data_IF_256579708112
#
_entry.id   IF_256579708112
#
_cell.length_a   1.000
_cell.length_b   1.000
_cell.length_c   1.000
_cell.angle_alpha   90.00
_cell.angle_beta   90.00
_cell.angle_gamma   90.00
#
_symmetry.space_group_name_H-M   'P 1'
#
loop_
_entity.id
_entity.type
_entity.pdbx_description
1 polymer ?
#
# COMPACT_ATOMS: atom_id res chain seq x y z
N UNK A 1 47.56 16.95 -1.66
CA UNK A 1 46.04 16.66 -1.20
C UNK A 1 44.63 17.07 -2.44
N UNK A 2 44.52 15.85 -3.23
CA UNK A 2 43.67 16.31 -4.57
C UNK A 2 42.29 15.66 -4.08
N UNK A 3 40.95 16.35 -3.78
CA UNK A 3 39.79 16.19 -3.82
C UNK A 3 39.48 15.29 -5.26
N UNK A 4 39.03 14.31 -5.54
CA UNK A 4 38.30 13.88 -6.34
C UNK A 4 36.55 14.10 -6.30
N UNK A 5 36.50 15.18 -7.15
CA UNK A 5 35.08 15.32 -7.38
C UNK A 5 34.70 14.19 -8.34
N UNK A 6 33.41 12.99 -7.24
CA UNK A 6 33.12 12.83 -8.27
C UNK A 6 31.90 13.14 -9.03
N UNK A 7 32.12 12.83 -10.14
CA UNK A 7 31.21 13.26 -11.55
C UNK A 7 29.52 12.40 -11.16
N UNK A 8 28.68 13.45 -11.00
CA UNK A 8 27.22 12.52 -10.66
C UNK A 8 27.02 12.89 -12.27
N UNK A 9 26.67 11.33 -13.25
CA UNK A 9 25.85 11.03 -14.63
C UNK A 9 24.72 11.96 -14.25
N UNK A 10 24.20 12.48 -14.83
CA UNK A 10 22.76 13.43 -15.65
C UNK A 10 22.18 12.47 -15.73
N UNK A 11 20.88 11.81 -15.25
CA UNK A 11 19.89 11.27 -15.87
C UNK A 11 19.08 12.18 -16.23
N UNK A 12 18.59 12.01 -17.58
CA UNK A 12 17.45 12.47 -18.20
C UNK A 12 15.83 12.24 -17.32
N UNK A 13 14.78 13.41 -17.14
CA UNK A 13 13.89 13.11 -16.75
C UNK A 13 13.05 12.05 -17.82
N UNK A 14 12.57 10.91 -17.84
CA UNK A 14 11.69 9.85 -17.78
C UNK A 14 10.20 10.50 -17.89
N UNK A 15 9.70 9.91 -18.19
CA UNK A 15 8.41 9.81 -18.07
C UNK A 15 7.54 8.30 -17.62
N UNK A 16 7.00 8.61 -16.40
CA UNK A 16 6.45 8.15 -15.45
C UNK A 16 5.40 6.91 -16.28
N UNK A 17 5.42 5.36 -16.68
CA UNK A 17 4.92 4.67 -16.81
C UNK A 17 4.55 3.73 -15.27
N UNK A 18 3.71 4.16 -14.62
CA UNK A 18 3.44 3.02 -13.90
C UNK A 18 2.61 1.85 -13.76
N UNK A 19 2.93 0.86 -13.99
CA UNK A 19 2.89 -0.43 -14.58
C UNK A 19 1.95 -0.77 -12.92
N UNK A 20 0.32 -1.17 -13.51
CA UNK A 20 -0.54 -1.65 -12.45
C UNK A 20 -0.85 -2.72 -12.89
N UNK A 21 -0.52 -3.42 -11.90
CA UNK A 21 -0.79 -5.15 -11.45
C UNK A 21 -1.84 -5.10 -10.38
N UNK A 22 -2.83 -5.71 -11.08
CA UNK A 22 -4.27 -5.99 -9.63
C UNK A 22 -4.83 -7.16 -10.37
N UNK A 23 -4.39 -8.69 -10.09
CA UNK A 23 -5.41 -9.78 -10.38
C UNK A 23 -5.96 -10.40 -9.35
N UNK A 24 -7.75 -10.52 -9.31
CA UNK A 24 -8.05 -11.00 -8.57
C UNK A 24 -8.42 -12.29 -8.78
N UNK A 25 -7.91 -13.14 -8.08
CA UNK A 25 -8.62 -14.89 -8.26
C UNK A 25 -9.70 -15.14 -7.16
N UNK A 26 -11.17 -15.23 -7.37
CA UNK A 26 -11.73 -15.58 -7.01
C UNK A 26 -12.48 -17.09 -7.15
N UNK A 27 -12.46 -17.96 -5.92
CA UNK A 27 -13.12 -19.33 -6.19
C UNK A 27 -13.89 -19.48 -4.92
N UNK A 28 -15.52 -19.49 -5.27
CA UNK A 28 -16.30 -19.53 -4.45
C UNK A 28 -17.08 -20.81 -4.38
N UNK A 29 -17.24 -21.28 -3.12
CA UNK A 29 -18.34 -23.08 -2.90
C UNK A 29 -19.22 -22.70 -2.12
N UNK A 30 -20.16 -22.72 -2.39
CA UNK A 30 -21.42 -22.37 -1.62
C UNK A 30 -22.13 -23.84 -0.92
N UNK A 31 -22.97 -23.53 -0.41
CA UNK A 31 -24.32 -24.54 0.59
C UNK A 31 -24.18 -25.02 2.11
N UNK A 32 -25.51 -24.93 2.47
CA UNK A 32 -26.71 -25.06 2.33
C UNK A 32 -27.53 -25.56 3.23
N UNK A 33 -28.75 -24.63 3.55
CA UNK A 33 -29.90 -25.68 4.80
C UNK A 33 -30.38 -24.47 5.45
N UNK A 34 -31.83 -25.04 5.47
CA UNK A 34 -32.15 -24.29 6.36
C UNK A 34 -33.35 -24.73 7.69
N UNK A 35 -34.08 -23.78 8.70
CA UNK A 35 -34.34 -24.54 9.55
C UNK A 35 -35.04 -23.58 10.08
N UNK A 36 -36.45 -23.71 10.00
CA UNK A 36 -37.39 -22.60 10.76
C UNK A 36 -38.14 -23.15 11.96
N UNK A 37 -38.56 -22.01 13.08
CA UNK A 37 -39.86 -22.80 14.07
C UNK A 37 -40.68 -21.35 14.22
N UNK A 38 -42.02 -21.66 14.10
CA UNK A 38 -43.41 -20.60 14.31
C UNK A 38 -43.32 -20.75 16.15
N UNK A 39 -43.86 -19.36 16.56
CA UNK A 39 -45.18 -19.49 17.49
C UNK A 39 -45.86 -18.04 17.30
N UNK A 40 -47.31 -18.38 17.20
CA UNK A 40 -48.42 -17.28 16.77
C UNK A 40 -48.38 -16.40 17.90
N UNK A 41 -49.83 -15.79 18.13
CA UNK A 41 -49.21 -14.30 18.57
C UNK A 41 -50.25 -13.86 20.00
N UNK A 42 -50.04 -12.62 20.59
CA UNK A 42 -50.64 -11.61 21.21
C UNK A 42 -51.00 -10.59 20.29
N UNK A 43 -52.61 -10.12 20.68
CA UNK A 43 -53.25 -8.94 19.68
C UNK A 43 -52.41 -7.71 20.83
N UNK A 44 -52.59 -6.44 19.87
CA UNK A 44 -52.25 -5.48 19.58
C UNK A 44 -53.17 -4.68 18.72
N UNK A 45 -53.73 -3.60 18.74
CA UNK A 45 -54.73 -2.81 18.20
C UNK A 45 -53.67 -2.68 16.52
N UNK A 46 -54.44 -2.34 15.65
CA UNK A 46 -54.01 -2.02 14.67
C UNK A 46 -53.70 -0.04 15.04
N UNK A 47 -52.53 0.20 14.27
CA UNK A 47 -52.00 1.70 14.09
C UNK A 47 -52.66 2.32 12.85
N UNK A 48 -53.06 3.36 13.03
CA UNK A 48 -53.74 4.22 12.17
C UNK A 48 -52.52 3.92 10.62
N UNK A 49 -53.08 3.97 9.57
CA UNK A 49 -52.28 3.81 8.11
C UNK A 49 -51.47 5.25 8.49
N UNK A 50 -50.00 5.48 8.12
CA UNK A 50 -49.61 6.69 7.52
C UNK A 50 -49.65 6.87 6.29
N UNK A 51 -50.03 7.75 5.25
CA UNK A 51 -49.65 8.12 4.28
C UNK A 51 -48.08 7.48 3.64
N UNK A 52 -48.20 6.78 2.81
CA UNK A 52 -46.85 6.74 2.10
C UNK A 52 -46.21 7.93 2.02
N UNK A 53 -44.39 7.89 2.99
CA UNK A 53 -44.14 9.12 2.88
C UNK A 53 -43.65 9.01 1.38
N UNK A 54 -43.83 9.95 0.38
CA UNK A 54 -42.94 9.90 -0.76
C UNK A 54 -41.39 10.19 -1.15
N UNK A 55 -40.72 8.91 -1.21
CA UNK A 55 -39.34 9.10 -0.96
C UNK A 55 -38.52 10.15 -2.17
N UNK A 56 -37.98 11.04 -1.68
CA UNK A 56 -37.16 12.21 -2.66
C UNK A 56 -36.37 11.48 -3.87
N UNK A 57 -37.01 11.29 -4.68
CA UNK A 57 -36.19 10.74 -6.16
C UNK A 57 -34.96 10.93 -5.59
N UNK A 58 -34.51 9.45 -6.13
CA UNK A 58 -32.56 9.16 -5.89
C UNK A 58 -32.20 10.44 -6.99
N UNK A 59 -31.53 11.40 -6.71
CA UNK A 59 -31.01 12.32 -7.83
C UNK A 59 -29.83 11.38 -8.42
N UNK A 60 -29.88 11.03 -9.82
CA UNK A 60 -28.86 9.93 -10.32
C UNK A 60 -27.22 11.06 -9.49
N UNK A 61 -26.36 9.55 -9.18
CA UNK A 61 -25.44 10.43 -8.71
C UNK A 61 -24.68 10.23 -10.38
N UNK A 62 -23.87 11.73 -10.07
CA UNK A 62 -23.04 11.92 -11.40
C UNK A 62 -22.27 10.85 -11.77
N UNK A 63 -22.28 10.35 -13.21
CA UNK A 63 -21.25 9.28 -13.58
C UNK A 63 -19.54 10.12 -13.00
N UNK A 64 -19.07 9.46 -12.35
CA UNK A 64 -17.61 9.77 -11.62
C UNK A 64 -16.45 9.18 -12.64
N UNK A 65 -16.81 8.98 -13.67
CA UNK A 65 -15.96 8.42 -14.81
C UNK A 65 -15.34 9.37 -15.18
N UNK A 66 -14.26 9.93 -14.76
CA UNK A 66 -13.03 10.51 -15.63
C UNK A 66 -12.84 10.36 -16.85
N UNK A 67 -11.74 8.96 -16.73
CA UNK A 67 -11.43 8.66 -17.81
C UNK A 67 -11.19 7.18 -17.67
N UNK A 68 -11.17 6.20 -18.53
CA UNK A 68 -10.35 4.52 -18.77
C UNK A 68 -9.27 4.60 -19.77
N UNK A 69 -8.40 3.53 -18.74
CA UNK A 69 -6.97 3.44 -19.33
C UNK A 69 -7.10 1.73 -19.46
N UNK A 70 -6.94 1.14 -20.55
CA UNK A 70 -6.55 -0.09 -20.32
C UNK A 70 -5.29 -0.93 -20.71
N UNK A 71 -4.45 -0.95 -19.68
CA UNK A 71 -3.13 -1.51 -19.76
C UNK A 71 -3.29 -2.97 -20.43
N UNK A 72 -2.41 -3.04 -21.18
CA UNK A 72 -2.58 -4.39 -21.72
C UNK A 72 -0.99 -4.90 -21.84
N UNK A 73 -0.25 -6.11 -20.93
CA UNK A 73 0.82 -6.79 -21.33
C UNK A 73 1.43 -5.98 -22.51
N UNK A 74 2.73 -5.55 -23.05
CA UNK A 74 3.62 -5.76 -23.87
C UNK A 74 3.59 -7.44 -24.42
N UNK A 75 3.65 -7.73 -25.79
CA UNK A 75 3.43 -9.26 -26.63
C UNK A 75 4.77 -9.69 -25.88
N UNK A 76 5.86 -9.55 -25.73
CA UNK A 76 7.04 -10.02 -25.02
C UNK A 76 6.76 -10.68 -23.82
N UNK A 77 5.90 -10.25 -22.53
CA UNK A 77 5.77 -10.25 -21.48
C UNK A 77 5.49 -11.67 -21.13
N UNK A 78 6.62 -12.56 -19.96
CA UNK A 78 6.20 -14.08 -20.19
C UNK A 78 5.97 -14.06 -18.60
N UNK A 79 5.45 -15.18 -17.91
CA UNK A 79 5.81 -15.53 -17.07
C UNK A 79 7.12 -14.98 -16.03
N UNK A 80 7.05 -15.03 -14.62
CA UNK A 80 7.65 -14.89 -13.87
C UNK A 80 7.58 -14.54 -12.12
N UNK A 81 6.87 -13.60 -12.06
CA UNK A 81 6.36 -12.70 -10.90
C UNK A 81 5.02 -12.62 -10.86
N UNK A 82 4.24 -13.15 -10.10
CA UNK A 82 2.81 -12.71 -9.68
C UNK A 82 2.88 -11.54 -7.98
N UNK A 83 1.35 -11.25 -8.14
CA UNK A 83 1.60 -10.38 -6.84
C UNK A 83 2.62 -9.33 -6.30
N UNK A 84 3.00 -8.50 -7.59
CA UNK A 84 3.87 -7.32 -7.12
C UNK A 84 3.85 -6.28 -6.43
N UNK A 85 4.15 -6.08 -5.62
CA UNK A 85 3.55 -5.04 -4.48
C UNK A 85 4.34 -3.63 -4.54
N UNK A 86 5.82 -4.05 -5.39
CA UNK A 86 6.38 -2.71 -6.37
C UNK A 86 6.90 -2.76 -7.71
N UNK A 87 6.74 -1.56 -8.24
CA UNK A 87 7.75 -1.78 -9.78
C UNK A 87 8.57 -0.61 -9.29
N UNK A 88 9.67 -0.35 -10.00
CA UNK A 88 10.67 0.94 -9.97
C UNK A 88 11.60 1.08 -11.27
N UNK A 89 11.17 2.01 -11.82
CA UNK A 89 11.86 2.48 -13.26
C UNK A 89 13.36 2.67 -13.07
N UNK A 90 14.22 1.41 -14.00
CA UNK A 90 15.61 2.04 -14.14
C UNK A 90 15.89 2.38 -15.59
N UNK A 91 16.97 2.41 -15.72
CA UNK A 91 17.59 3.27 -16.63
C UNK A 91 17.79 1.76 -17.71
N UNK A 92 17.86 2.48 -19.30
CA UNK A 92 17.74 1.32 -20.42
C UNK A 92 16.44 0.42 -20.50
N UNK A 93 15.57 1.10 -20.28
CA UNK A 93 14.20 0.42 -20.48
C UNK A 93 14.38 -0.67 -19.70
N UNK A 94 14.57 -0.64 -18.59
CA UNK A 94 14.86 -1.83 -17.51
C UNK A 94 13.65 -1.33 -16.51
N UNK A 95 13.16 -2.19 -15.11
CA UNK A 95 12.67 -2.17 -14.19
C UNK A 95 12.46 -3.10 -13.05
N UNK A 96 12.68 -2.74 -11.67
CA UNK A 96 13.03 -3.61 -10.55
C UNK A 96 11.59 -3.48 -10.49
N UNK A 97 11.72 -5.51 -10.08
CA UNK A 97 10.12 -5.39 -9.42
C UNK A 97 10.23 -6.75 -8.54
N UNK A 98 9.35 -6.44 -7.05
CA UNK A 98 9.78 -7.03 -6.48
C UNK A 98 8.16 -7.23 -5.45
N UNK A 99 7.79 -8.69 -5.22
CA UNK A 99 6.75 -9.32 -5.12
C UNK A 99 6.68 -9.73 -3.71
N UNK A 100 5.40 -9.99 -2.72
CA UNK A 100 5.35 -10.43 -1.13
C UNK A 100 5.44 -11.81 -1.13
N UNK A 101 6.22 -12.76 -2.42
CA UNK A 101 6.08 -13.85 -2.47
C UNK A 101 7.59 -15.00 -2.60
N UNK A 102 8.38 -13.84 -2.45
CA UNK A 102 10.00 -13.44 -3.15
C UNK A 102 10.92 -13.31 -1.89
N UNK A 103 11.56 -13.60 -1.54
CA UNK A 103 13.07 -12.65 -1.23
C UNK A 103 13.84 -12.47 -2.13
N UNK A 104 13.73 -11.98 -2.82
CA UNK A 104 14.81 -11.41 -3.92
C UNK A 104 14.39 -9.94 -4.68
N UNK A 105 15.18 -8.88 -5.36
CA UNK A 105 14.13 -8.33 -6.43
C UNK A 105 14.90 -8.82 -7.46
N UNK A 106 14.08 -8.41 -8.80
CA UNK A 106 14.21 -8.96 -10.17
C UNK A 106 14.69 -7.53 -10.70
N UNK A 107 15.16 -7.60 -11.45
CA UNK A 107 14.87 -6.94 -13.06
C UNK A 107 14.63 -7.17 -13.94
N UNK A 108 13.86 -6.57 -14.75
CA UNK A 108 12.83 -6.55 -15.88
C UNK A 108 13.02 -6.12 -16.99
N UNK A 109 13.60 -6.52 -18.19
CA UNK A 109 12.95 -5.57 -19.44
C UNK A 109 11.37 -4.87 -19.67
N UNK A 110 11.57 -3.47 -19.65
CA UNK A 110 9.76 -3.19 -19.07
C UNK A 110 9.26 -3.47 -20.66
N UNK A 111 9.96 -3.73 -21.76
CA UNK A 111 8.83 -4.61 -23.09
C UNK A 111 8.78 -5.87 -22.96
N UNK A 112 9.14 -6.24 -21.70
CA UNK A 112 8.40 -7.69 -21.27
C UNK A 112 9.70 -8.63 -21.61
N UNK A 113 9.42 -9.53 -20.92
CA UNK A 113 10.45 -10.86 -21.22
C UNK A 113 11.12 -11.20 -19.80
N UNK A 114 11.83 -12.34 -19.64
CA UNK A 114 12.60 -12.76 -18.83
C UNK A 114 13.38 -11.91 -17.45
N UNK A 115 13.11 -12.20 -16.11
CA UNK A 115 14.33 -11.80 -15.46
C UNK A 115 15.54 -11.67 -15.81
N UNK A 116 16.18 -10.81 -16.07
CA UNK A 116 18.09 -10.02 -16.27
C UNK A 116 18.52 -10.24 -14.88
N UNK A 117 18.08 -10.33 -14.13
CA UNK A 117 19.19 -10.24 -12.62
C UNK A 117 18.01 -10.64 -11.37
N UNK A 118 18.73 -11.85 -10.77
CA UNK A 118 17.88 -11.33 -9.42
C UNK A 118 19.21 -10.84 -8.40
N UNK A 119 18.14 -10.55 -6.99
CA UNK A 119 19.52 -10.41 -6.04
C UNK A 119 18.41 -10.66 -4.68
N UNK A 120 19.10 -11.61 -3.86
CA UNK A 120 18.62 -12.39 -2.97
C UNK A 120 18.52 -11.76 -1.25
N UNK A 121 17.64 -11.35 -0.28
CA UNK A 121 17.79 -10.88 0.42
C UNK A 121 18.73 -11.80 1.47
N UNK A 122 18.35 -12.81 1.66
CA UNK A 122 18.84 -13.67 2.42
C UNK A 122 20.86 -13.77 1.59
N UNK A 123 21.48 -13.92 1.01
CA UNK A 123 22.08 -14.06 0.44
C UNK A 123 23.21 -12.78 0.49
N UNK A 124 22.60 -11.89 0.49
CA UNK A 124 22.98 -10.21 -0.15
C UNK A 124 22.50 -9.26 0.34
N UNK A 125 21.37 -9.39 0.84
CA UNK A 125 20.81 -8.29 1.82
C UNK A 125 20.66 -8.56 3.77
N UNK A 126 19.76 -8.11 3.99
CA UNK A 126 19.00 -8.11 5.29
C UNK A 126 19.23 -9.40 6.10
N UNK A 127 19.54 -10.59 5.43
CA UNK A 127 19.57 -11.69 5.55
C UNK A 127 18.38 -12.55 6.52
N UNK A 128 17.38 -11.98 5.70
CA UNK A 128 15.85 -13.07 6.23
C UNK A 128 16.02 -14.33 5.77
N UNK A 129 15.64 -14.88 6.36
CA UNK A 129 15.49 -16.31 6.23
C UNK A 129 14.01 -16.52 6.08
N UNK A 130 13.04 -15.87 7.03
CA UNK A 130 12.15 -15.67 6.66
C UNK A 130 11.27 -14.85 5.25
N UNK A 131 10.23 -15.00 4.75
CA UNK A 131 9.00 -13.92 3.84
C UNK A 131 9.39 -12.62 4.74
N UNK A 132 9.54 -11.86 4.06
CA UNK A 132 9.01 -10.53 4.43
C UNK A 132 8.30 -9.85 4.10
N UNK A 133 7.82 -10.20 3.24
CA UNK A 133 5.75 -10.02 2.62
C UNK A 133 6.19 -8.31 2.20
N UNK A 134 7.00 -8.39 1.29
CA UNK A 134 6.89 -6.80 0.69
C UNK A 134 6.19 -5.99 0.08
N UNK A 135 5.89 -4.77 0.49
CA UNK A 135 4.47 -3.97 0.78
C UNK A 135 4.59 -2.72 -0.53
N UNK A 136 5.81 -2.15 0.11
CA UNK A 136 6.06 -1.18 -0.84
C UNK A 136 7.22 -0.90 -1.00
N UNK A 137 8.09 0.40 -2.31
CA UNK A 137 9.31 0.42 -2.45
C UNK A 137 9.21 2.09 -3.03
N UNK A 138 10.19 2.78 -2.61
CA UNK A 138 10.20 3.89 -3.69
C UNK A 138 11.70 4.40 -4.08
N UNK A 139 12.23 5.00 -4.69
CA UNK A 139 13.48 5.41 -5.23
C UNK A 139 13.76 7.19 -5.08
N UNK A 140 14.56 7.28 -4.24
CA UNK A 140 15.35 8.70 -4.11
C UNK A 140 16.71 8.54 -4.88
N UNK A 141 17.32 9.04 -5.78
CA UNK A 141 18.57 8.98 -6.52
C UNK A 141 18.84 7.89 -6.83
N UNK A 142 19.76 7.08 -6.13
CA UNK A 142 20.49 5.51 -6.92
C UNK A 142 20.20 4.72 -5.67
N UNK A 143 19.20 5.53 -4.55
CA UNK A 143 18.66 4.56 -3.59
C UNK A 143 17.58 3.93 -3.73
N UNK A 144 16.81 3.00 -3.53
CA UNK A 144 15.84 1.89 -3.47
C UNK A 144 15.61 1.54 -2.08
N UNK A 145 14.24 2.50 -1.56
CA UNK A 145 13.93 2.39 -0.32
C UNK A 145 12.94 1.13 -0.54
N UNK A 146 12.93 0.11 0.70
CA UNK A 146 11.66 -0.91 0.53
C UNK A 146 10.99 -1.14 2.08
N UNK A 147 9.75 -1.53 2.25
CA UNK A 147 8.92 -1.53 3.29
C UNK A 147 8.49 -3.56 3.17
N UNK A 148 8.67 -4.44 4.32
CA UNK A 148 8.36 -5.47 4.42
C UNK A 148 6.80 -5.01 4.91
N UNK A 149 5.68 -6.14 5.41
CA UNK A 149 4.68 -6.37 6.17
C UNK A 149 4.79 -5.72 7.22
N UNK A 150 4.52 -4.61 7.47
CA UNK A 150 3.94 -3.24 8.41
C UNK A 150 2.45 -3.81 8.70
N UNK A 151 1.94 -4.72 9.41
CA UNK A 151 0.51 -5.08 9.12
C UNK A 151 0.41 -6.68 10.50
N UNK A 152 -0.57 -6.30 10.56
CA UNK A 152 -1.37 -7.54 11.84
C UNK A 152 -0.97 -9.00 10.45
N UNK A 153 -0.61 -10.20 11.01
CA UNK A 153 -1.22 -11.05 10.55
C UNK A 153 -2.74 -11.95 10.71
N UNK A 154 -3.08 -12.36 9.24
CA UNK A 154 -4.16 -12.83 9.12
C UNK A 154 -5.10 -12.86 10.01
N UNK A 155 -4.15 -14.11 11.45
CA UNK A 155 -5.09 -14.29 11.99
C UNK A 155 -5.16 -13.15 13.35
N UNK A 156 -4.91 -12.52 13.37
CA UNK A 156 -4.61 -11.29 14.18
C UNK A 156 -3.60 -11.03 15.48
N UNK A 157 -2.58 -12.28 14.63
CA UNK A 157 -1.53 -12.00 15.78
C UNK A 157 -0.51 -11.05 15.41
N UNK A 158 0.45 -10.49 16.16
CA UNK A 158 1.66 -9.44 15.84
C UNK A 158 2.23 -10.06 14.94
N UNK A 159 3.08 -9.41 13.80
CA UNK A 159 4.51 -10.00 12.70
C UNK A 159 5.21 -8.83 12.97
N UNK A 160 5.28 -7.54 13.38
CA UNK A 160 6.08 -7.04 13.70
C UNK A 160 7.62 -7.09 13.92
N UNK A 161 8.07 -8.47 14.66
CA UNK A 161 9.19 -9.03 15.17
C UNK A 161 9.73 -9.56 13.82
N UNK A 162 8.97 -10.07 13.18
CA UNK A 162 9.15 -11.16 11.71
C UNK A 162 9.26 -10.34 10.10
N UNK A 163 8.47 -9.86 9.87
CA UNK A 163 8.23 -8.85 9.20
C UNK A 163 8.43 -7.61 9.06
N UNK A 164 8.32 -6.41 9.80
CA UNK A 164 8.24 -5.06 9.59
C UNK A 164 9.34 -4.33 9.43
N UNK A 165 10.33 -4.89 8.35
CA UNK A 165 11.81 -4.14 8.36
C UNK A 165 11.26 -2.86 6.77
N UNK A 166 12.05 -1.67 7.27
CA UNK A 166 12.27 -0.79 6.22
C UNK A 166 13.91 -1.09 6.12
N UNK A 167 14.00 -1.48 4.72
CA UNK A 167 15.34 -1.76 3.93
C UNK A 167 15.81 -0.61 2.75
N UNK A 168 17.26 -0.61 2.42
CA UNK A 168 17.69 0.16 1.21
C UNK A 168 18.18 -0.60 1.00
N UNK A 169 18.80 -0.24 -0.56
CA UNK A 169 19.64 -1.17 -1.33
C UNK A 169 20.49 0.44 -2.32
N UNK A 170 21.67 0.58 -2.43
CA UNK A 170 22.06 1.47 -3.48
C UNK A 170 21.86 0.47 -5.08
N UNK A 171 21.64 1.45 -6.63
CA UNK A 171 21.56 0.61 -7.44
C UNK A 171 22.35 0.99 -8.33
N UNK A 172 22.86 0.52 -9.10
CA UNK A 172 24.10 0.97 -10.16
C UNK A 172 23.75 -0.05 -11.45
N UNK A 173 24.42 0.40 -12.78
CA UNK A 173 24.52 -0.49 -13.65
C UNK A 173 23.00 -0.31 -14.60
N UNK A 174 22.96 -1.28 -15.81
CA UNK A 174 21.44 -1.32 -16.02
C UNK A 174 21.31 -2.86 -16.79
N UNK A 175 20.53 -2.96 -17.06
CA UNK A 175 19.93 -4.71 -17.53
C UNK A 175 20.62 -5.68 -16.38
N UNK A 176 21.02 -6.82 -17.34
CA UNK A 176 21.96 -7.74 -16.54
C UNK A 176 23.04 -7.29 -15.51
N UNK A 177 23.43 -6.32 -16.23
CA UNK A 177 24.59 -5.45 -15.49
C UNK A 177 24.68 -4.83 -14.28
N UNK A 178 22.68 -4.91 -13.57
CA UNK A 178 22.35 -3.89 -12.58
C UNK A 178 22.93 -4.36 -11.55
N UNK A 179 23.70 -3.60 -10.65
CA UNK A 179 24.19 -3.99 -8.97
C UNK A 179 23.18 -3.40 -7.74
N UNK A 180 23.73 -4.50 -6.97
CA UNK A 180 22.78 -3.78 -5.76
C UNK A 180 23.94 -4.04 -4.75
N UNK A 181 23.61 -2.74 -3.70
CA UNK A 181 24.75 -2.49 -2.66
C UNK A 181 23.78 -2.23 -1.53
N UNK A 182 23.76 -3.41 -0.59
CA UNK A 182 22.94 -2.94 0.64
C UNK A 182 23.47 -2.12 1.29
N UNK A 183 22.09 -1.07 1.94
CA UNK A 183 22.65 -0.25 2.95
C UNK A 183 22.26 -0.54 4.22
N UNK A 184 21.32 -1.08 4.79
CA UNK A 184 21.45 -1.50 6.25
C UNK A 184 19.50 -1.75 6.28
N UNK A 185 18.70 -1.66 7.37
CA UNK A 185 17.52 -2.04 7.76
C UNK A 185 17.41 -1.14 9.17
N UNK A 186 16.07 -0.74 9.44
CA UNK A 186 15.21 -0.65 10.54
C UNK A 186 13.78 -1.21 10.79
N UNK A 187 13.66 -1.86 12.18
CA UNK A 187 12.42 -3.07 12.44
C UNK A 187 11.76 -1.91 13.51
N UNK A 188 11.88 -0.75 13.93
CA UNK A 188 11.20 -0.79 14.72
C UNK A 188 10.10 0.46 14.71
N UNK A 189 9.51 0.12 13.56
CA UNK A 189 8.82 1.31 12.88
C UNK A 189 7.48 1.34 13.19
N UNK A 190 6.56 0.09 13.71
CA UNK A 190 5.49 0.18 14.10
C UNK A 190 5.29 0.62 15.40
N UNK A 191 6.65 -0.17 16.40
CA UNK A 191 6.50 0.05 17.97
C UNK A 191 6.87 2.01 18.18
N UNK A 192 7.34 2.13 17.13
CA UNK A 192 7.28 3.74 17.39
C UNK A 192 6.36 4.91 16.74
N UNK A 193 5.95 4.37 15.32
CA UNK A 193 4.17 4.78 15.22
C UNK A 193 3.27 4.80 16.23
N UNK A 194 3.35 3.41 17.21
CA UNK A 194 2.25 3.16 18.92
C UNK A 194 2.84 4.58 19.89
N UNK A 195 3.98 4.61 19.75
CA UNK A 195 4.58 5.09 20.64
C UNK A 195 4.26 6.81 20.28
N UNK A 196 4.83 7.30 19.02
CA UNK A 196 4.22 8.60 18.50
C UNK A 196 2.71 8.97 18.54
N UNK A 197 2.07 8.08 18.41
CA UNK A 197 -0.12 8.58 18.12
C UNK A 197 -0.03 8.86 19.77
N UNK A 198 0.47 7.43 20.50
CA UNK A 198 -0.31 7.47 22.18
C UNK A 198 0.43 8.46 23.09
N UNK A 199 1.50 9.21 22.86
CA UNK A 199 2.23 10.43 23.16
C UNK A 199 1.99 11.64 22.81
N UNK A 200 0.63 11.83 22.02
CA UNK A 200 0.29 13.06 21.11
C UNK A 200 1.59 13.57 20.51
N UNK A 201 2.47 12.82 20.10
CA UNK A 201 3.98 14.11 19.75
C UNK A 201 3.43 14.52 17.92
N UNK A 202 2.63 14.50 17.36
CA UNK A 202 1.90 14.88 16.30
C UNK A 202 0.92 15.90 16.49
N UNK A 203 0.70 16.17 17.44
CA UNK A 203 -0.22 17.39 18.30
C UNK A 203 -2.07 17.16 17.87
N UNK A 204 -2.16 16.26 18.05
CA UNK A 204 -3.94 15.94 17.09
C UNK A 204 -4.80 15.57 18.96
N UNK A 205 -3.64 14.66 19.61
CA UNK A 205 -4.45 14.16 20.96
C UNK A 205 -3.70 13.19 20.74
N UNK A 206 -4.16 12.45 22.12
CA UNK A 206 -3.55 10.99 22.54
C UNK A 206 -4.38 10.08 21.77
N UNK A 207 -3.92 8.71 21.40
CA UNK A 207 -4.10 7.98 20.50
C UNK A 207 -4.77 8.11 19.18
N UNK A 208 -4.58 9.33 18.40
CA UNK A 208 -5.93 10.11 17.82
C UNK A 208 -6.10 9.17 16.32
N UNK A 209 -5.08 8.27 15.64
CA UNK A 209 -4.95 7.66 14.75
C UNK A 209 -5.19 5.64 15.44
N UNK A 210 -5.14 5.94 16.77
CA UNK A 210 -5.72 4.18 17.04
C UNK A 210 -4.79 3.23 16.91
N UNK A 211 -3.17 3.75 16.97
CA UNK A 211 -2.31 2.85 16.38
C UNK A 211 -2.23 1.31 16.68
N UNK A 212 -1.88 2.03 18.73
CA UNK A 212 -1.57 0.71 19.81
C UNK A 212 -3.25 0.18 19.86
N UNK A 213 -4.64 0.25 19.74
CA UNK A 213 -5.54 -0.67 18.90
C UNK A 213 -5.59 -1.24 17.92
N UNK A 214 -4.94 -0.22 16.66
CA UNK A 214 -5.25 -1.05 15.44
C UNK A 214 -3.98 -2.50 15.38
N UNK A 215 -2.71 -2.43 15.97
CA UNK A 215 -1.71 -3.17 16.05
C UNK A 215 -2.17 -4.45 16.87
N UNK A 216 -2.90 -4.31 17.55
CA UNK A 216 -3.62 -4.90 18.86
C UNK A 216 -4.20 -7.14 18.22
N UNK A 217 -3.96 -7.51 18.97
CA UNK A 217 -4.06 -8.68 19.16
C UNK A 217 -5.30 -9.03 18.46
N UNK A 218 -5.89 -9.87 17.50
CA UNK A 218 -7.05 -10.33 17.10
C UNK A 218 -7.67 -9.59 16.18
N UNK A 219 -7.17 -8.31 15.76
CA UNK A 219 -7.04 -7.22 14.70
C UNK A 219 -6.49 -7.33 13.61
N UNK A 220 -7.63 -8.53 12.52
CA UNK A 220 -6.41 -8.28 10.72
C UNK A 220 -6.33 -6.84 10.32
N UNK A 221 -5.71 -6.98 9.12
CA UNK A 221 -5.20 -6.33 8.78
C UNK A 221 -6.17 -5.91 7.51
N UNK A 222 -7.07 -6.49 7.34
CA UNK A 222 -8.42 -6.21 6.30
C UNK A 222 -9.63 -5.63 6.96
N UNK A 223 -9.19 -4.83 8.22
CA UNK A 223 -10.04 -4.16 8.59
C UNK A 223 -9.72 -2.66 8.48
N UNK A 224 -10.91 -1.90 8.57
CA UNK A 224 -10.49 -0.34 8.67
C UNK A 224 -9.88 0.38 9.77
N UNK A 225 -9.87 -0.58 10.43
CA UNK A 225 -9.25 -0.09 12.20
C UNK A 225 -7.99 -1.05 12.23
N UNK A 226 -7.74 -1.99 11.19
CA UNK A 226 -6.52 -2.62 11.15
C UNK A 226 -5.32 -1.51 11.01
N UNK A 227 -3.76 -2.36 10.98
CA UNK A 227 -2.98 -1.88 11.26
C UNK A 227 -2.06 -2.36 9.64
N UNK A 228 -1.73 -1.45 8.70
CA UNK A 228 -1.28 -1.62 7.15
C UNK A 228 -0.62 -0.81 6.78
N UNK A 229 0.27 -1.16 6.65
CA UNK A 229 1.32 0.16 5.40
C UNK A 229 1.49 -0.84 3.94
N UNK A 230 1.09 -0.25 3.26
CA UNK A 230 0.72 -0.91 1.13
C UNK A 230 1.35 0.34 0.68
N UNK A 231 1.41 1.48 1.23
CA UNK A 231 2.05 3.02 0.08
C UNK A 231 3.54 3.38 0.45
N UNK A 232 4.25 3.82 -0.20
CA UNK A 232 5.49 3.86 0.20
C UNK A 232 6.30 5.49 -1.10
N UNK A 233 6.33 6.33 -0.46
CA UNK A 233 7.10 7.58 -1.82
C UNK A 233 7.93 8.36 -1.00
N UNK A 234 8.21 9.02 -1.41
CA UNK A 234 9.41 10.53 -1.26
C UNK A 234 8.10 11.86 -1.01
N UNK A 235 8.43 12.37 -0.11
CA UNK A 235 8.24 13.72 -0.02
C UNK A 235 8.23 14.77 -1.19
N UNK A 236 7.29 15.86 -1.17
CA UNK A 236 8.08 17.23 -2.01
C UNK A 236 9.24 17.57 -1.62
N UNK A 237 10.38 17.45 -2.57
CA UNK A 237 11.84 17.87 -2.51
C UNK A 237 12.56 16.65 -1.57
N UNK A 238 12.15 15.17 -1.78
CA UNK A 238 12.82 14.25 -1.59
C UNK A 238 13.49 14.21 0.00
N UNK A 239 12.52 14.78 1.20
CA UNK A 239 13.06 15.25 2.62
C UNK A 239 12.83 14.27 3.46
N UNK A 240 11.73 13.67 2.88
CA UNK A 240 10.79 12.86 4.29
C UNK A 240 10.73 11.45 3.23
N UNK A 241 10.54 10.02 3.88
CA UNK A 241 10.12 9.47 3.10
C UNK A 241 8.22 8.94 4.07
N UNK A 242 7.37 8.94 2.94
CA UNK A 242 5.70 9.23 3.40
C UNK A 242 5.56 7.44 3.48
N UNK A 243 4.85 7.36 4.54
CA UNK A 243 3.89 5.96 4.42
C UNK A 243 2.69 6.19 4.09
N UNK A 244 2.17 5.57 2.95
CA UNK A 244 0.62 5.44 3.08
C UNK A 244 0.13 4.21 3.75
N UNK A 245 -1.26 4.17 4.45
CA UNK A 245 -1.34 3.50 4.89
C UNK A 245 -2.83 2.66 3.99
N UNK A 246 -3.01 1.27 4.03
CA UNK A 246 -4.35 0.92 3.59
C UNK A 246 -5.62 1.11 5.16
N UNK A 247 -4.78 0.67 5.99
CA UNK A 247 -5.52 0.93 7.18
C UNK A 247 -4.45 1.43 8.55
N UNK A 248 -4.82 2.07 9.39
CA UNK A 248 -6.43 2.31 9.77
C UNK A 248 -6.59 3.28 8.91
N UNK A 249 -8.02 3.35 8.56
CA UNK A 249 -8.72 4.83 7.92
C UNK A 249 -8.72 5.76 9.41
N UNK A 250 -8.89 7.33 9.52
CA UNK A 250 -8.49 7.91 10.26
C UNK A 250 -10.05 8.90 10.31
N UNK A 251 -10.52 9.10 11.44
CA UNK A 251 -11.38 9.72 12.03
C UNK A 251 -12.26 9.52 13.28
N UNK A 252 -12.74 10.32 14.44
CA UNK A 252 -12.86 10.33 15.52
C UNK A 252 -14.03 9.93 15.44
N UNK A 253 -15.15 10.11 14.69
CA UNK A 253 -16.75 9.24 14.49
C UNK A 253 -16.90 8.48 13.80
N UNK A 254 -16.26 8.77 12.23
CA UNK A 254 -15.73 7.91 11.01
C UNK A 254 -14.93 7.49 10.81
N UNK A 255 -14.08 6.12 10.62
CA UNK A 255 -12.81 6.10 10.38
C UNK A 255 -13.12 6.02 8.48
N UNK A 256 -13.06 7.65 8.03
CA UNK A 256 -13.05 7.86 6.36
C UNK A 256 -12.13 8.41 5.71
N UNK A 257 -11.14 8.63 6.56
CA UNK A 257 -9.81 9.23 5.82
C UNK A 257 -8.77 8.58 5.74
N UNK A 258 -7.95 8.43 4.11
CA UNK A 258 -6.86 7.68 4.16
C UNK A 258 -5.38 8.52 5.14
N UNK A 259 -4.49 8.00 5.24
CA UNK A 259 -3.75 8.19 6.09
C UNK A 259 -2.19 8.30 5.31
N UNK A 260 -1.14 9.55 5.49
CA UNK A 260 0.42 8.99 4.89
C UNK A 260 1.02 9.32 6.05
N UNK A 261 1.94 9.07 6.63
CA UNK A 261 2.95 9.16 7.75
C UNK A 261 4.21 9.73 7.26
N UNK A 262 5.00 10.76 7.28
CA UNK A 262 6.14 11.44 6.97
C UNK A 262 7.06 10.72 8.24
N UNK A 263 8.26 10.17 7.90
CA UNK A 263 9.54 9.85 8.31
C UNK A 263 10.80 10.67 7.56
N UNK A 264 11.31 11.38 8.44
CA UNK A 264 12.03 12.55 8.16
C UNK A 264 13.54 12.05 8.39
N UNK A 265 14.04 10.88 9.05
CA UNK A 265 15.76 10.87 9.48
C UNK A 265 15.07 9.34 8.44
N UNK A 266 14.71 8.97 8.23
CA UNK A 266 14.73 7.54 7.16
C UNK A 266 15.92 7.09 6.64
N UNK A 267 16.91 7.59 6.40
CA UNK A 267 17.88 6.93 6.21
C UNK A 267 19.08 7.17 7.25
N UNK A 268 18.92 7.58 8.15
CA UNK A 268 19.76 7.42 9.14
C UNK A 268 19.14 6.24 10.12
N UNK A 269 17.80 6.00 10.37
CA UNK A 269 17.40 4.94 10.45
C UNK A 269 17.65 3.55 9.84
N UNK A 270 17.74 3.55 8.75
CA UNK A 270 18.48 2.50 7.91
C UNK A 270 19.92 2.13 8.33
N UNK A 271 20.77 3.65 8.28
CA UNK A 271 22.15 3.34 8.06
C UNK A 271 22.63 2.82 9.96
N UNK A 272 21.63 2.56 10.47
CA UNK A 272 21.97 2.24 11.76
C UNK A 272 22.29 3.25 12.66
N UNK A 273 22.27 4.64 11.96
CA UNK A 273 23.02 5.79 12.60
C UNK A 273 22.01 6.64 13.66
N UNK A 274 21.15 6.23 13.66
CA UNK A 274 19.82 6.80 14.31
C UNK A 274 18.63 5.48 14.87
N UNK A 275 18.35 5.39 16.05
CA UNK A 275 17.47 4.69 16.62
C UNK A 275 16.00 4.62 16.94
N UNK A 276 16.33 6.39 16.87
CA UNK A 276 14.28 6.71 16.95
C UNK A 276 14.10 7.39 16.06
N UNK A 277 12.78 7.27 15.61
CA UNK A 277 11.83 7.57 13.95
C UNK A 277 11.63 9.46 14.61
N UNK A 278 11.79 10.42 13.41
CA UNK A 278 11.29 11.85 13.58
C UNK A 278 10.54 11.65 12.75
N UNK A 279 9.14 11.41 13.10
CA UNK A 279 7.46 11.46 12.32
C UNK A 279 7.22 13.73 11.79
N UNK A 280 6.89 13.05 10.59
CA UNK A 280 6.44 14.75 10.12
C UNK A 280 4.80 14.78 10.84
N UNK A 281 4.45 15.97 10.23
CA UNK A 281 3.11 16.03 10.41
C UNK A 281 2.04 15.12 9.67
N UNK A 282 1.44 14.66 9.78
CA UNK A 282 0.60 13.53 9.17
C UNK A 282 -0.03 14.39 8.33
N UNK A 283 -0.70 13.01 6.91
CA UNK A 283 -1.54 13.72 5.92
C UNK A 283 -2.69 13.07 6.11
N UNK A 284 -3.85 13.29 6.15
CA UNK A 284 -4.87 12.94 5.91
C UNK A 284 -5.76 13.27 5.15
N UNK A 285 -6.76 12.22 4.09
CA UNK A 285 -7.02 12.91 2.78
C UNK A 285 -8.52 12.17 2.58
N UNK A 286 -9.21 12.36 2.27
CA UNK A 286 -10.57 12.14 1.54
C UNK A 286 -10.57 11.28 0.54
N UNK A 287 -10.37 10.30 0.65
CA UNK A 287 -10.43 9.16 -0.79
C UNK A 287 -11.94 7.95 -0.57
N UNK A 288 -12.57 8.72 0.65
CA UNK A 288 -14.31 8.09 -0.11
C UNK A 288 -14.26 6.74 0.95
N UNK A 289 -13.83 6.84 2.03
CA UNK A 289 -13.31 5.51 2.62
C UNK A 289 -12.51 5.07 2.69
N UNK A 290 -11.71 4.92 1.55
CA UNK A 290 -10.44 4.01 1.25
C UNK A 290 -9.17 4.35 2.08
N UNK A 291 -7.94 3.71 1.89
CA UNK A 291 -7.27 3.76 2.18
C UNK A 291 -5.81 3.65 1.13
N UNK A 292 -5.02 3.90 1.34
CA UNK A 292 -3.75 4.08 0.07
C UNK A 292 -3.11 2.28 -0.07
N UNK A 293 -3.20 1.79 -1.58
CA UNK A 293 -2.91 0.36 -1.88
C UNK A 293 -1.30 0.72 -2.44
N UNK A 294 -1.00 1.90 -2.85
CA UNK A 294 0.04 2.12 -3.59
C UNK A 294 -0.02 3.89 -3.81
N UNK A 295 1.21 4.45 -3.72
CA UNK A 295 1.37 6.01 -3.81
C UNK A 295 2.53 5.89 -4.54
N UNK A 296 2.94 6.83 -5.76
CA UNK A 296 4.08 7.34 -6.66
C UNK A 296 3.87 8.71 -6.57
N UNK A 297 5.03 8.50 -6.65
CA UNK A 297 5.79 10.68 -7.21
C UNK A 297 6.00 10.60 -8.41
N UNK A 298 5.26 11.54 -9.44
CA UNK A 298 5.90 11.80 -10.68
C UNK A 298 7.17 12.62 -10.84
N UNK A 299 7.24 12.50 -11.80
CA UNK A 299 8.14 13.91 -12.09
C UNK A 299 7.70 15.11 -12.37
N UNK A 300 6.84 15.44 -12.45
CA UNK A 300 6.10 17.03 -12.13
C UNK A 300 5.91 17.28 -11.28
N UNK A 301 5.83 16.49 -9.96
CA UNK A 301 5.40 16.93 -8.61
C UNK A 301 4.47 16.40 -8.05
N UNK A 302 3.75 15.57 -9.12
CA UNK A 302 2.08 15.45 -8.73
C UNK A 302 2.74 14.26 -8.10
N UNK A 303 1.31 12.91 -7.55
CA UNK A 303 1.78 12.15 -6.91
C UNK A 303 0.22 11.43 -7.53
N UNK A 304 0.35 10.22 -7.98
CA UNK A 304 -0.90 8.73 -8.10
C UNK A 304 -0.98 8.10 -7.10
N UNK A 305 -2.23 8.26 -6.69
CA UNK A 305 -2.62 7.31 -5.60
C UNK A 305 -3.25 6.35 -5.73
N UNK A 306 -3.41 4.86 -5.69
CA UNK A 306 -4.17 4.08 -5.98
C UNK A 306 -5.06 3.58 -4.30
N UNK A 307 -6.12 4.22 -4.65
CA UNK A 307 -7.31 4.25 -3.43
C UNK A 307 -8.00 3.03 -3.59
N UNK A 308 -8.02 2.26 -2.20
CA UNK A 308 -8.67 0.52 -1.94
C UNK A 308 -9.33 0.56 -0.75
N UNK A 309 -10.84 -0.19 -0.38
CA UNK A 309 -11.04 -0.71 0.42
C UNK A 309 -10.30 -1.34 1.61
N UNK A 310 -10.12 -0.86 2.85
CA UNK A 310 -9.44 -1.96 3.96
C UNK A 310 -9.93 -3.21 3.93
N UNK A 311 -10.95 -3.80 3.72
CA UNK A 311 -11.31 -5.33 3.44
C UNK A 311 -11.19 -5.57 2.20
N UNK A 312 -11.64 -6.98 1.78
CA UNK A 312 -12.01 -7.48 0.34
C UNK A 312 -13.17 -6.02 -0.32
N UNK A 313 -12.70 -5.75 -1.84
CA UNK A 313 -13.54 -5.23 -2.47
C UNK A 313 -14.91 -6.26 -2.64
N UNK A 314 -15.44 -5.40 -2.41
CA UNK A 314 -16.86 -6.14 -2.66
C UNK A 314 -17.04 -5.86 -4.28
N UNK A 315 -17.32 -6.76 -4.72
CA UNK A 315 -17.57 -6.23 -6.45
C UNK A 315 -18.54 -5.24 -6.88
N UNK A 316 -18.35 -4.59 -7.51
CA UNK A 316 -19.15 -3.52 -7.95
C UNK A 316 -20.47 -3.66 -8.75
N UNK A 317 -21.75 -3.60 -8.15
CA UNK A 317 -22.87 -3.94 -8.89
C UNK A 317 -22.47 -3.74 -10.62
N UNK A 318 -22.39 -4.76 -11.67
CA UNK A 318 -22.39 -4.91 -12.55
C UNK A 318 -23.98 -3.63 -13.31
N UNK A 319 -23.43 -2.73 -14.33
CA UNK A 319 -24.39 -1.65 -15.00
C UNK A 319 -25.34 -2.70 -15.11
N UNK A 320 -26.75 -2.15 -14.28
CA UNK A 320 -28.20 -2.47 -14.54
C UNK A 320 -28.17 -2.72 -16.55
N UNK A 321 -28.14 -3.73 -17.13
CA UNK A 321 -28.67 -4.13 -17.60
C UNK A 321 -30.13 -3.14 -18.32
N UNK A 322 -30.06 -1.95 -18.81
CA UNK A 322 -31.48 -1.07 -19.13
C UNK A 322 -32.58 -2.31 -19.68
N UNK A 323 -33.84 -3.01 -19.52
CA UNK A 323 -34.91 -3.39 -19.52
C UNK A 323 -35.07 -2.72 -20.79
N UNK A 324 -34.47 -3.62 -21.97
CA UNK A 324 -35.23 -3.09 -23.02
C UNK A 324 -36.88 -3.28 -22.96
N UNK A 325 -37.18 -2.06 -23.23
CA UNK A 325 -38.65 -1.67 -23.35
C UNK A 325 -39.11 -2.07 -25.05
N UNK A 326 -40.16 -2.20 -24.96
CA UNK A 326 -40.97 -2.53 -26.32
C UNK A 326 -41.06 -1.41 -27.17
#
# INVERSE_FOLDING_TARGET
MNSHLSARIPFKPMLLASALSLLLAACGGGGGGAGFSFFPPAGSTPPAVQPPATQPEAQPEASLFVSQARFTPNAGTTEGSSDASTALALPGDFMLVADDESNVLRVYPRAGGAAVKEWSYELEGPKLTKELDLEAGTRIGDTLYFTGSNSNKKDGADAAADRSHLFAVKVSGTGADTAFSYVGQFALLEAQLIAWDKTNAHGLGADHFGFAVSAGAGIVPERVDGFSIEGMTSSPGDTALWLGFRAPQTGNTVRAKALIVPVQNYAALIAGTATQATFGAPIELELGGRGIRSIDKGTDGNYLIVAGPAGAARSAPSPAQRPGGP
#
